data_IF_690992532104
#
_entry.id   IF_690992532104
#
_cell.length_a   1.000
_cell.length_b   1.000
_cell.length_c   1.000
_cell.angle_alpha   90.00
_cell.angle_beta   90.00
_cell.angle_gamma   90.00
#
_symmetry.space_group_name_H-M   'P 1'
#
loop_
_entity.id
_entity.type
_entity.pdbx_description
1 polymer ?
#
# COMPACT_ATOMS: atom_id res chain seq x y z
N UNK A 1 30.02 -46.91 -82.02
CA UNK A 1 27.95 -46.46 -81.54
C UNK A 1 28.09 -47.27 -80.65
N UNK A 2 27.54 -45.96 -79.36
CA UNK A 2 26.32 -45.42 -78.84
C UNK A 2 27.10 -44.65 -77.73
N UNK A 3 26.69 -43.31 -77.80
CA UNK A 3 26.62 -42.16 -76.92
C UNK A 3 25.95 -42.39 -75.65
N UNK A 4 26.37 -42.31 -74.67
CA UNK A 4 26.00 -42.17 -72.68
C UNK A 4 25.97 -40.88 -72.28
N UNK A 5 24.75 -39.96 -72.80
CA UNK A 5 24.71 -39.00 -72.42
C UNK A 5 24.91 -38.75 -70.41
N UNK A 6 25.72 -37.67 -70.07
CA UNK A 6 25.68 -37.41 -68.88
C UNK A 6 24.31 -36.44 -68.12
N UNK A 7 23.39 -36.43 -67.69
CA UNK A 7 22.38 -36.01 -66.73
C UNK A 7 23.33 -35.32 -65.69
N UNK A 8 23.80 -34.24 -65.58
CA UNK A 8 23.84 -33.41 -64.65
C UNK A 8 22.75 -32.51 -63.73
N UNK A 9 22.57 -33.28 -62.66
CA UNK A 9 21.47 -33.41 -61.54
C UNK A 9 21.85 -31.89 -60.70
N UNK A 10 21.94 -30.88 -61.25
CA UNK A 10 22.04 -29.47 -59.82
C UNK A 10 20.72 -29.63 -59.44
N UNK A 11 21.23 -30.06 -58.05
CA UNK A 11 20.11 -29.92 -57.17
C UNK A 11 20.33 -28.60 -56.06
N UNK A 12 20.10 -27.46 -56.47
CA UNK A 12 19.69 -26.36 -55.71
C UNK A 12 18.62 -26.44 -54.71
N UNK A 13 19.42 -26.54 -53.70
CA UNK A 13 19.14 -26.78 -52.43
C UNK A 13 17.98 -25.55 -51.99
N UNK A 14 17.33 -24.77 -52.27
CA UNK A 14 16.08 -23.79 -51.75
C UNK A 14 16.22 -24.08 -49.65
N UNK A 15 16.87 -23.77 -49.71
CA UNK A 15 17.17 -23.44 -47.65
C UNK A 15 16.00 -22.29 -47.56
N UNK A 16 15.04 -22.47 -46.94
CA UNK A 16 14.13 -21.84 -46.55
C UNK A 16 14.58 -20.82 -45.51
N UNK A 17 15.35 -19.35 -46.13
CA UNK A 17 15.05 -18.14 -45.02
C UNK A 17 13.96 -18.24 -43.90
N UNK A 18 13.90 -18.51 -43.03
CA UNK A 18 12.57 -18.23 -41.90
C UNK A 18 13.66 -17.01 -41.30
N UNK A 19 12.65 -16.02 -41.38
CA UNK A 19 13.08 -14.43 -40.96
C UNK A 19 12.96 -14.64 -39.46
N UNK A 20 14.06 -15.39 -38.33
CA UNK A 20 13.65 -15.51 -37.11
C UNK A 20 14.32 -14.20 -36.64
N UNK A 21 14.06 -13.06 -37.58
CA UNK A 21 14.22 -11.83 -36.18
C UNK A 21 12.61 -11.37 -36.47
N UNK A 22 12.89 -10.91 -34.99
CA UNK A 22 11.99 -9.85 -34.34
C UNK A 22 10.48 -10.75 -33.43
N UNK A 23 10.04 -11.78 -33.66
CA UNK A 23 9.07 -12.20 -33.17
C UNK A 23 8.77 -12.28 -31.28
N UNK A 24 10.07 -12.77 -30.86
CA UNK A 24 10.31 -13.02 -29.69
C UNK A 24 10.37 -11.63 -29.08
N UNK A 25 10.88 -10.27 -29.26
CA UNK A 25 10.73 -9.04 -28.44
C UNK A 25 9.76 -8.86 -27.33
N UNK A 26 8.52 -9.01 -28.28
CA UNK A 26 7.74 -8.58 -27.48
C UNK A 26 7.02 -9.96 -25.82
N UNK A 27 7.14 -11.08 -26.30
CA UNK A 27 7.28 -12.02 -25.57
C UNK A 27 8.51 -11.93 -24.26
N UNK A 28 9.49 -11.88 -24.44
CA UNK A 28 10.26 -11.40 -23.46
C UNK A 28 10.24 -10.49 -22.86
N UNK A 29 9.70 -9.31 -23.23
CA UNK A 29 9.71 -8.01 -22.74
C UNK A 29 8.40 -8.31 -21.77
N UNK A 30 7.37 -9.19 -22.08
CA UNK A 30 6.38 -9.71 -21.38
C UNK A 30 6.54 -10.21 -20.00
N UNK A 31 7.13 -11.47 -20.43
CA UNK A 31 7.85 -12.42 -18.91
C UNK A 31 8.76 -11.58 -18.39
N UNK A 32 9.69 -10.76 -18.48
CA UNK A 32 11.10 -10.23 -18.11
C UNK A 32 9.98 -8.69 -17.11
N UNK A 33 8.89 -8.07 -17.22
CA UNK A 33 8.63 -7.55 -16.84
C UNK A 33 7.53 -7.76 -15.45
N UNK A 34 7.28 -9.15 -15.33
CA UNK A 34 6.32 -9.89 -14.44
C UNK A 34 6.83 -9.98 -13.30
N UNK A 35 8.26 -10.53 -13.73
CA UNK A 35 9.49 -11.16 -12.88
C UNK A 35 10.29 -10.11 -12.72
N UNK A 36 10.68 -9.01 -13.04
CA UNK A 36 11.20 -7.77 -12.15
C UNK A 36 10.29 -7.56 -11.41
N UNK A 37 8.74 -7.19 -12.17
CA UNK A 37 7.93 -6.10 -10.65
C UNK A 37 7.68 -7.39 -9.46
N UNK A 38 7.95 -8.28 -10.04
CA UNK A 38 7.79 -9.39 -8.36
C UNK A 38 9.03 -9.08 -7.65
N UNK A 39 10.09 -9.43 -8.32
CA UNK A 39 11.52 -8.76 -7.74
C UNK A 39 11.46 -7.50 -7.04
N UNK A 40 10.94 -6.54 -7.72
CA UNK A 40 11.19 -5.10 -6.99
C UNK A 40 10.03 -5.14 -6.15
N UNK A 41 8.83 -5.68 -5.95
CA UNK A 41 8.00 -6.06 -5.38
C UNK A 41 8.09 -6.96 -3.47
N UNK A 42 8.91 -7.80 -3.73
CA UNK A 42 9.75 -8.47 -3.14
C UNK A 42 11.46 -7.66 -2.07
N UNK A 43 11.73 -7.03 -2.62
CA UNK A 43 12.68 -6.33 -2.28
C UNK A 43 12.05 -4.74 -1.29
N UNK A 44 11.34 -4.33 -1.68
CA UNK A 44 10.55 -3.32 -1.00
C UNK A 44 9.55 -3.99 0.25
N UNK A 45 8.75 -5.33 0.21
CA UNK A 45 8.61 -6.09 1.29
C UNK A 45 9.56 -6.10 2.12
N UNK A 46 10.91 -6.63 1.85
CA UNK A 46 11.76 -6.92 2.72
C UNK A 46 12.42 -5.87 3.22
N UNK A 47 12.45 -4.84 2.26
CA UNK A 47 12.66 -3.60 3.20
C UNK A 47 11.89 -3.00 4.03
N UNK A 48 10.55 -2.75 3.78
CA UNK A 48 9.68 -2.49 4.79
C UNK A 48 9.47 -3.72 6.56
N UNK A 49 9.54 -5.08 6.41
CA UNK A 49 9.77 -5.76 7.37
C UNK A 49 11.67 -5.32 8.31
N UNK A 50 12.29 -5.10 7.17
CA UNK A 50 13.62 -4.51 8.11
C UNK A 50 13.74 -3.94 8.74
N UNK A 51 12.55 -2.54 8.57
CA UNK A 51 12.36 -1.15 8.93
C UNK A 51 11.72 -1.59 10.36
N UNK A 52 10.84 -2.13 10.24
CA UNK A 52 9.96 -2.55 11.00
C UNK A 52 10.67 -3.31 12.54
N UNK A 53 10.90 -3.95 11.81
CA UNK A 53 12.35 -5.05 12.90
C UNK A 53 13.51 -3.95 13.54
N UNK A 54 13.53 -3.03 13.02
CA UNK A 54 14.72 -1.59 13.31
C UNK A 54 14.00 -1.13 14.44
N UNK A 55 12.77 -0.61 14.11
CA UNK A 55 12.11 -0.05 14.85
C UNK A 55 11.90 -0.89 16.58
N UNK A 56 11.83 -2.01 16.26
CA UNK A 56 12.01 -2.54 17.38
C UNK A 56 12.92 -2.73 17.97
N UNK A 57 14.31 -2.45 17.86
CA UNK A 57 15.73 -2.21 18.23
C UNK A 57 15.62 -1.07 18.34
N UNK A 58 14.77 0.15 18.25
CA UNK A 58 15.16 1.56 18.57
C UNK A 58 16.17 2.05 17.49
N UNK A 59 16.38 1.51 16.88
CA UNK A 59 17.19 1.85 15.21
C UNK A 59 16.09 2.57 14.54
N UNK A 60 17.07 3.74 13.90
CA UNK A 60 16.09 4.53 12.55
C UNK A 60 15.86 3.90 11.49
N UNK A 61 14.66 3.98 10.68
CA UNK A 61 14.34 2.93 9.66
C UNK A 61 14.72 3.62 8.66
N UNK A 62 15.76 3.12 7.29
CA UNK A 62 15.98 3.70 6.36
C UNK A 62 14.76 3.18 4.67
N UNK A 63 14.57 3.88 4.39
CA UNK A 63 13.70 4.04 3.14
C UNK A 63 14.68 4.52 1.83
N UNK A 64 14.57 3.67 0.70
CA UNK A 64 15.18 3.25 -0.39
C UNK A 64 14.20 3.04 -1.83
N UNK A 65 14.04 3.71 -2.62
CA UNK A 65 13.42 3.71 -3.68
C UNK A 65 14.29 3.26 -5.11
N UNK A 66 13.65 2.49 -5.62
CA UNK A 66 13.95 2.12 -6.61
C UNK A 66 13.93 2.96 -8.05
N UNK A 67 14.44 3.81 -7.87
CA UNK A 67 15.05 5.28 -9.23
C UNK A 67 14.39 4.51 -10.99
N UNK A 68 15.19 3.08 -11.37
CA UNK A 68 14.78 3.01 -12.86
C UNK A 68 15.41 1.43 -12.56
N UNK A 69 14.91 0.83 -13.99
CA UNK A 69 15.63 -0.69 -13.78
C UNK A 69 15.72 -0.44 -15.54
N UNK A 70 16.90 -0.38 -15.90
CA UNK A 70 17.57 -0.46 -17.38
C UNK A 70 18.01 -2.32 -17.47
N UNK A 71 17.62 -3.10 -18.39
CA UNK A 71 17.67 -4.01 -18.86
C UNK A 71 18.11 -3.95 -20.18
N UNK A 72 18.82 -4.76 -20.68
CA UNK A 72 19.90 -4.59 -21.68
C UNK A 72 19.98 -6.16 -22.28
N UNK A 73 19.22 -6.43 -23.32
CA UNK A 73 18.96 -8.18 -23.92
C UNK A 73 20.21 -8.34 -24.81
N UNK A 74 21.39 -9.19 -24.72
CA UNK A 74 22.24 -9.60 -25.59
C UNK A 74 21.70 -11.08 -26.24
N UNK A 75 21.61 -10.93 -27.43
CA UNK A 75 21.56 -12.46 -28.19
C UNK A 75 22.65 -12.31 -28.74
N UNK A 76 23.49 -13.33 -28.56
CA UNK A 76 24.47 -13.52 -29.27
C UNK A 76 24.18 -15.27 -29.84
N UNK A 77 24.72 -15.62 -31.37
CA UNK A 77 24.33 -16.27 -32.31
C UNK A 77 25.69 -16.98 -33.16
N UNK A 78 26.20 -18.40 -32.10
CA UNK A 78 27.27 -18.48 -32.86
C UNK A 78 27.10 -19.77 -33.16
N UNK A 79 27.49 -19.53 -34.55
CA UNK A 79 27.83 -21.04 -35.38
C UNK A 79 28.97 -21.29 -36.47
N UNK A 80 29.14 -22.39 -36.28
CA UNK A 80 30.25 -22.94 -36.98
C UNK A 80 29.92 -24.24 -37.68
N UNK A 81 30.29 -24.07 -38.40
CA UNK A 81 30.08 -25.09 -39.68
C UNK A 81 31.54 -25.48 -40.21
N UNK A 82 31.43 -26.99 -39.68
CA UNK A 82 33.26 -27.74 -40.44
C UNK A 82 32.91 -28.99 -40.85
N UNK A 83 33.53 -28.29 -42.28
CA UNK A 83 33.21 -29.53 -43.21
C UNK A 83 34.91 -30.16 -43.21
N UNK A 84 34.63 -31.20 -42.57
CA UNK A 84 36.15 -32.21 -42.68
C UNK A 84 35.99 -32.97 -44.01
N UNK A 85 37.61 -32.31 -44.56
CA UNK A 85 37.90 -33.55 -45.52
C UNK A 85 38.48 -34.11 -45.43
N UNK A 86 38.44 -35.77 -44.89
CA UNK A 86 39.19 -36.44 -45.35
C UNK A 86 40.27 -36.67 -45.97
N UNK A 87 41.65 -36.61 -45.58
CA UNK A 87 42.47 -37.06 -46.69
C UNK A 87 43.01 -38.46 -46.95
N UNK A 88 42.17 -39.10 -47.73
CA UNK A 88 42.36 -40.91 -47.53
C UNK A 88 41.29 -41.77 -48.03
N UNK A 89 41.25 -42.36 -49.23
CA UNK A 89 40.47 -42.72 -49.59
C UNK A 89 39.35 -43.97 -48.60
N UNK A 90 38.01 -43.42 -48.87
CA UNK A 90 36.68 -44.22 -48.20
C UNK A 90 36.62 -44.60 -46.47
N UNK A 91 35.66 -42.38 -46.32
CA UNK A 91 35.37 -42.22 -45.07
C UNK A 91 34.19 -41.49 -45.72
N UNK A 92 33.01 -41.81 -44.93
CA UNK A 92 31.69 -41.06 -45.23
C UNK A 92 32.14 -39.52 -44.68
N UNK A 93 31.68 -38.55 -45.15
CA UNK A 93 31.63 -36.89 -44.97
C UNK A 93 31.24 -37.09 -44.06
N UNK A 94 31.75 -36.19 -42.79
CA UNK A 94 30.73 -36.14 -41.44
C UNK A 94 30.38 -34.65 -41.43
N UNK A 95 29.19 -34.18 -41.40
CA UNK A 95 28.87 -33.07 -41.51
C UNK A 95 28.60 -32.80 -40.09
N UNK A 96 29.04 -31.60 -39.59
CA UNK A 96 28.66 -31.08 -38.02
C UNK A 96 28.41 -29.44 -38.55
N UNK A 97 26.92 -29.18 -37.98
CA UNK A 97 26.47 -28.34 -37.43
C UNK A 97 25.95 -27.58 -36.04
N UNK A 98 26.77 -27.25 -35.55
CA UNK A 98 27.46 -26.61 -33.90
C UNK A 98 26.46 -25.00 -33.95
N UNK A 99 25.30 -25.20 -33.48
CA UNK A 99 24.42 -23.97 -33.37
C UNK A 99 24.08 -23.36 -31.64
N UNK A 100 24.72 -22.78 -30.68
CA UNK A 100 24.44 -22.56 -29.69
C UNK A 100 24.27 -20.68 -30.26
N UNK A 101 22.67 -20.45 -29.63
CA UNK A 101 21.94 -19.44 -28.95
C UNK A 101 21.83 -19.34 -27.68
N UNK A 102 22.96 -18.25 -26.99
CA UNK A 102 23.24 -17.16 -25.98
C UNK A 102 22.13 -15.97 -25.63
N UNK A 103 21.23 -16.36 -24.85
CA UNK A 103 20.36 -14.80 -24.08
C UNK A 103 20.85 -14.54 -23.01
N UNK A 104 21.62 -13.89 -23.08
CA UNK A 104 22.00 -12.86 -21.40
C UNK A 104 21.09 -11.68 -21.32
N UNK A 105 21.04 -11.81 -19.87
CA UNK A 105 19.65 -10.64 -19.80
C UNK A 105 20.76 -9.69 -18.63
N UNK A 106 21.07 -8.24 -18.63
CA UNK A 106 22.08 -7.26 -17.89
C UNK A 106 20.99 -6.36 -17.41
N UNK A 107 20.32 -6.88 -15.96
CA UNK A 107 19.59 -5.70 -15.49
C UNK A 107 20.70 -4.77 -14.70
N UNK A 108 20.35 -3.69 -14.99
CA UNK A 108 21.12 -2.30 -14.18
C UNK A 108 19.84 -1.44 -13.54
N UNK A 109 19.83 -2.10 -12.17
CA UNK A 109 19.07 -1.65 -11.21
C UNK A 109 19.30 -0.24 -10.42
N UNK A 110 18.87 0.77 -10.36
CA UNK A 110 19.12 2.06 -9.56
C UNK A 110 18.81 2.28 -8.15
N UNK A 111 19.06 2.19 -7.35
CA UNK A 111 18.38 2.15 -5.91
C UNK A 111 19.21 3.49 -5.27
N UNK A 112 18.31 4.52 -5.10
CA UNK A 112 18.45 5.66 -4.64
C UNK A 112 18.22 5.87 -3.03
N UNK A 113 18.83 6.01 -1.93
CA UNK A 113 18.03 6.49 -0.68
C UNK A 113 17.77 7.51 -0.76
N UNK A 114 16.32 7.18 -0.04
CA UNK A 114 15.32 8.37 0.24
C UNK A 114 15.91 9.09 1.67
N UNK A 115 16.30 10.19 1.74
CA UNK A 115 16.73 11.14 2.68
C UNK A 115 16.55 12.17 2.51
N UNK A 116 16.17 13.14 3.87
CA UNK A 116 15.80 14.33 3.07
C UNK A 116 14.56 14.97 4.25
N UNK A 117 14.32 16.30 4.13
CA UNK A 117 13.59 17.12 4.96
C UNK A 117 12.36 16.52 4.31
N UNK A 118 12.16 16.45 2.96
CA UNK A 118 10.83 16.04 2.14
C UNK A 118 10.19 14.45 2.99
N UNK A 119 11.01 13.90 2.79
CA UNK A 119 10.97 12.31 3.17
C UNK A 119 10.65 11.91 4.76
N UNK A 120 11.13 13.28 5.58
CA UNK A 120 10.95 12.78 7.08
C UNK A 120 9.45 13.40 7.24
N UNK A 121 9.23 14.58 6.42
CA UNK A 121 8.11 14.95 6.63
C UNK A 121 6.79 13.98 6.15
N UNK A 122 7.42 13.17 5.16
CA UNK A 122 6.08 12.33 4.74
C UNK A 122 6.24 11.28 5.60
N UNK A 123 7.12 10.77 6.06
CA UNK A 123 7.27 9.79 7.15
C UNK A 123 6.13 9.72 8.33
N UNK A 124 6.75 11.57 9.02
CA UNK A 124 6.41 11.74 10.13
C UNK A 124 4.79 12.79 10.27
N UNK A 125 4.56 13.46 9.09
CA UNK A 125 3.40 13.70 8.63
C UNK A 125 1.84 12.79 9.46
N UNK A 126 0.98 13.41 9.65
CA UNK A 126 -0.03 12.79 10.06
C UNK A 126 -1.24 12.17 9.04
N UNK A 127 -1.75 10.72 8.93
CA UNK A 127 -2.36 10.57 7.88
C UNK A 127 -3.64 11.34 7.89
N UNK A 128 -4.02 11.87 6.85
CA UNK A 128 -5.29 12.66 6.57
C UNK A 128 -6.36 11.81 7.45
N UNK A 129 -7.67 12.45 7.72
CA UNK A 129 -8.62 11.85 8.25
C UNK A 129 -9.75 10.94 6.84
N UNK A 130 -9.69 11.20 5.88
CA UNK A 130 -10.37 10.63 4.75
C UNK A 130 -9.71 9.61 4.04
N UNK A 131 -8.70 9.32 4.66
CA UNK A 131 -7.97 7.82 4.73
C UNK A 131 -8.66 6.67 5.24
N UNK A 132 -9.13 6.64 6.45
CA UNK A 132 -10.31 5.76 6.93
C UNK A 132 -11.33 5.71 5.91
N UNK A 133 -11.93 6.57 4.99
CA UNK A 133 -13.05 6.23 4.12
C UNK A 133 -12.85 5.46 3.04
N UNK A 134 -11.44 6.21 2.60
CA UNK A 134 -10.85 5.36 1.42
C UNK A 134 -10.83 3.72 1.73
N UNK A 135 -10.10 3.29 2.89
CA UNK A 135 -9.73 2.06 3.23
C UNK A 135 -10.75 1.17 3.59
N UNK A 136 -11.66 1.67 4.20
CA UNK A 136 -13.27 1.80 4.40
C UNK A 136 -13.83 0.81 3.16
N UNK A 137 -13.56 1.57 2.32
CA UNK A 137 -14.18 1.64 1.09
C UNK A 137 -13.68 1.07 -0.06
N UNK A 138 -12.64 0.31 0.28
CA UNK A 138 -11.66 -0.65 -0.20
C UNK A 138 -11.77 -2.26 0.48
N UNK A 139 -12.71 -2.17 1.27
CA UNK A 139 -13.59 -3.07 2.08
C UNK A 139 -12.45 -3.44 3.22
N UNK A 140 -11.41 -2.82 4.17
CA UNK A 140 -10.84 -2.88 4.99
C UNK A 140 -11.90 -2.59 6.36
N UNK A 141 -11.73 -3.40 7.54
CA UNK A 141 -12.59 -3.47 9.02
C UNK A 141 -12.18 -2.27 9.13
N UNK A 142 -13.47 -1.46 10.03
CA UNK A 142 -13.38 -0.03 10.16
C UNK A 142 -12.33 -0.33 12.20
N UNK A 143 -12.61 -1.35 12.89
CA UNK A 143 -12.25 -1.26 13.90
C UNK A 143 -10.57 -1.37 13.89
N UNK A 144 -9.92 -2.32 12.85
CA UNK A 144 -8.93 -2.47 12.64
C UNK A 144 -7.96 -1.10 11.72
N UNK A 145 -8.86 -0.32 11.35
CA UNK A 145 -8.53 0.96 10.87
C UNK A 145 -8.18 1.88 11.91
N UNK A 146 -9.54 1.98 12.85
CA UNK A 146 -9.44 2.98 13.93
C UNK A 146 -8.27 2.05 15.04
N UNK A 147 -7.93 1.18 15.63
CA UNK A 147 -7.13 0.46 15.67
C UNK A 147 -5.40 1.09 15.53
N UNK A 148 -5.21 0.83 14.22
CA UNK A 148 -3.85 0.78 13.57
C UNK A 148 -3.58 2.16 13.57
N UNK A 149 -4.61 3.44 12.74
CA UNK A 149 -4.56 4.65 12.37
C UNK A 149 -4.86 5.67 13.17
N UNK A 150 -5.57 5.40 14.29
CA UNK A 150 -5.92 6.75 15.38
C UNK A 150 -5.43 6.54 16.69
N UNK A 151 -5.27 7.79 16.82
CA UNK A 151 -4.69 7.54 18.46
C UNK A 151 -5.24 8.24 19.35
N UNK A 152 -6.04 9.14 19.32
CA UNK A 152 -7.13 9.20 19.71
C UNK A 152 -8.32 9.90 18.66
N UNK A 153 -9.73 9.68 19.79
CA UNK A 153 -11.12 10.52 18.85
C UNK A 153 -12.09 11.07 19.80
N UNK A 154 -12.41 12.23 19.89
CA UNK A 154 -13.24 12.88 20.59
C UNK A 154 -12.73 12.49 22.27
N UNK A 155 -11.39 12.28 21.96
CA UNK A 155 -10.77 12.30 23.68
C UNK A 155 -10.53 10.93 24.63
N UNK A 156 -11.26 9.90 23.64
CA UNK A 156 -11.05 8.58 24.08
C UNK A 156 -9.77 8.06 23.10
N UNK A 157 -8.81 7.92 24.34
CA UNK A 157 -7.53 7.56 23.46
C UNK A 157 -7.07 5.71 23.34
N UNK A 158 -6.20 5.90 22.22
CA UNK A 158 -5.43 4.11 21.72
C UNK A 158 -4.47 4.38 22.40
N UNK A 159 -3.91 3.13 22.25
CA UNK A 159 -2.51 2.81 22.11
C UNK A 159 -1.33 3.54 21.35
N UNK A 160 -0.97 4.03 22.60
CA UNK A 160 0.62 4.75 21.75
C UNK A 160 2.00 4.12 21.97
N UNK A 161 2.42 3.73 20.98
CA UNK A 161 4.04 3.41 21.07
C UNK A 161 4.91 4.76 21.11
N UNK A 162 4.85 4.92 22.33
CA UNK A 162 6.42 6.22 21.95
C UNK A 162 7.61 5.74 21.80
N UNK A 163 8.68 5.98 20.60
CA UNK A 163 9.61 5.20 20.98
C UNK A 163 10.65 5.63 21.91
N UNK A 164 11.03 6.42 22.68
CA UNK A 164 11.74 5.87 23.92
C UNK A 164 11.27 5.54 25.64
N UNK A 165 9.60 5.76 25.94
CA UNK A 165 8.92 5.68 26.71
C UNK A 165 8.28 4.46 26.58
N UNK A 166 7.92 3.46 27.45
CA UNK A 166 7.33 2.38 27.63
C UNK A 166 6.36 2.58 27.01
N UNK A 167 5.35 1.68 25.96
CA UNK A 167 3.99 2.07 25.67
C UNK A 167 3.35 1.93 26.06
N UNK A 168 2.45 3.21 26.40
CA UNK A 168 1.05 3.21 26.68
C UNK A 168 -0.10 2.65 26.54
N UNK A 169 -0.99 1.96 27.55
CA UNK A 169 -2.17 1.27 27.23
C UNK A 169 -2.99 2.07 26.78
N UNK A 170 -3.86 2.13 26.14
CA UNK A 170 -5.11 3.49 26.11
C UNK A 170 -6.51 3.28 26.86
N UNK A 171 -7.40 3.95 26.87
CA UNK A 171 -8.27 4.00 27.33
C UNK A 171 -8.90 2.82 27.56
N UNK A 172 -9.64 2.02 28.68
CA UNK A 172 -10.48 0.46 28.80
C UNK A 172 -11.69 1.23 27.63
N UNK A 173 -12.24 1.95 27.58
CA UNK A 173 -13.12 2.49 26.73
C UNK A 173 -12.89 1.92 25.34
N UNK A 174 -11.73 2.30 24.82
CA UNK A 174 -11.30 2.16 23.58
C UNK A 174 -11.77 1.19 22.45
N UNK A 175 -11.30 -0.07 23.98
CA UNK A 175 -11.79 -1.47 22.87
C UNK A 175 -13.11 -1.50 23.17
N UNK A 176 -14.00 -1.23 24.09
CA UNK A 176 -15.63 -1.38 24.04
C UNK A 176 -15.71 -0.39 22.66
N UNK A 177 -15.25 0.66 22.20
CA UNK A 177 -15.41 1.39 20.74
C UNK A 177 -15.18 0.64 20.06
N UNK A 178 -13.74 -0.57 19.75
CA UNK A 178 -13.82 -0.74 18.87
C UNK A 178 -14.63 -2.07 19.00
N UNK A 179 -15.31 -2.87 19.75
CA UNK A 179 -16.22 -3.90 19.11
C UNK A 179 -17.10 -3.58 18.92
N UNK A 180 -17.62 -2.21 19.65
CA UNK A 180 -19.21 -1.28 18.86
C UNK A 180 -19.36 -1.72 17.72
N UNK A 181 -18.05 -0.99 17.28
CA UNK A 181 -18.06 -0.37 15.52
C UNK A 181 -17.54 -1.51 14.54
N UNK A 182 -16.93 -2.85 15.37
CA UNK A 182 -16.76 -3.84 14.33
C UNK A 182 -18.58 -4.87 14.37
N UNK A 183 -19.07 -4.59 15.29
CA UNK A 183 -20.62 -5.45 15.33
C UNK A 183 -21.43 -4.91 14.83
N UNK A 184 -21.24 -3.54 14.75
CA UNK A 184 -22.03 -2.67 13.78
C UNK A 184 -21.96 -2.79 11.99
N UNK A 185 -20.27 -2.88 11.71
CA UNK A 185 -19.89 -2.93 10.74
C UNK A 185 -20.52 -4.29 10.13
N UNK A 186 -19.99 -5.51 11.36
CA UNK A 186 -21.12 -6.81 10.78
C UNK A 186 -22.27 -6.73 10.35
N UNK A 187 -23.28 -6.04 10.45
CA UNK A 187 -24.58 -5.60 10.89
C UNK A 187 -25.02 -4.65 9.37
N UNK A 188 -24.25 -4.46 9.21
CA UNK A 188 -24.16 -3.32 7.91
C UNK A 188 -24.87 -2.15 8.74
N UNK A 189 -24.75 -1.91 9.88
CA UNK A 189 -25.41 -0.32 10.63
C UNK A 189 -24.60 0.69 10.60
N UNK A 190 -23.11 0.30 10.22
CA UNK A 190 -22.23 1.37 10.51
C UNK A 190 -21.52 1.37 9.10
N UNK A 191 -21.25 3.01 7.79
CA UNK A 191 -20.36 2.84 6.81
C UNK A 191 -19.36 4.02 6.92
N UNK A 192 -18.53 3.95 6.12
CA UNK A 192 -17.71 5.32 5.95
C UNK A 192 -18.20 5.71 4.46
N UNK A 193 -17.84 6.92 4.31
CA UNK A 193 -18.53 7.54 2.82
C UNK A 193 -17.82 8.67 2.81
N UNK A 194 -18.54 9.44 1.60
CA UNK A 194 -18.34 11.06 1.78
C UNK A 194 -19.40 11.77 1.33
N UNK A 195 -19.56 12.57 1.75
CA UNK A 195 -21.00 13.94 1.56
C UNK A 195 -20.58 15.06 1.37
N UNK A 196 -21.12 15.30 0.78
CA UNK A 196 -21.14 16.87 -0.06
C UNK A 196 -21.25 18.46 1.39
N UNK A 197 -19.99 18.20 1.75
CA UNK A 197 -19.85 19.74 2.69
C UNK A 197 -19.97 21.17 1.70
N UNK A 198 -20.91 22.07 2.01
CA UNK A 198 -20.85 22.85 1.13
C UNK A 198 -20.32 24.27 1.97
N UNK A 199 -19.35 25.19 1.08
CA UNK A 199 -18.73 26.13 2.17
C UNK A 199 -20.03 27.41 2.14
N UNK A 200 -19.43 28.24 2.80
CA UNK A 200 -20.42 29.57 3.24
C UNK A 200 -20.18 29.92 2.25
N UNK A 201 -21.65 30.84 1.60
CA UNK A 201 -21.74 31.73 0.65
C UNK A 201 -21.03 32.93 0.79
N UNK A 202 -20.95 34.04 -0.40
CA UNK A 202 -20.76 35.58 0.15
C UNK A 202 -22.23 35.94 -0.95
N UNK A 203 -22.82 36.67 -0.25
CA UNK A 203 -23.97 37.00 -1.05
C UNK A 203 -25.16 35.74 -1.35
N UNK A 204 -25.77 36.73 -1.43
CA UNK A 204 -27.70 35.68 -2.15
C UNK A 204 -28.38 36.77 -3.10
N UNK A 205 -28.71 35.98 -4.09
CA UNK A 205 -29.65 36.66 -5.08
C UNK A 205 -31.16 36.15 -4.89
N UNK A 206 -32.01 36.79 -5.53
CA UNK A 206 -33.40 36.19 -5.65
C UNK A 206 -33.59 35.48 -6.63
N UNK A 207 -34.23 33.88 -6.22
CA UNK A 207 -34.24 32.94 -6.95
C UNK A 207 -34.94 33.39 -8.88
N UNK A 208 -36.34 34.15 -8.77
CA UNK A 208 -36.28 35.04 -9.90
C UNK A 208 -35.33 35.54 -10.99
N UNK A 209 -34.44 36.01 -10.17
CA UNK A 209 -33.16 36.45 -11.47
C UNK A 209 -32.44 35.67 -11.75
N UNK A 210 -32.43 34.23 -11.24
CA UNK A 210 -31.46 32.79 -11.89
C UNK A 210 -31.99 32.26 -12.90
N UNK A 211 -31.46 32.07 -14.11
CA UNK A 211 -32.10 31.56 -14.98
C UNK A 211 -31.27 30.15 -15.67
N UNK A 212 -31.83 29.75 -16.51
CA UNK A 212 -31.65 28.18 -16.51
C UNK A 212 -29.79 27.89 -16.84
N UNK A 213 -29.16 29.02 -17.15
CA UNK A 213 -28.17 28.91 -18.00
C UNK A 213 -27.46 28.89 -16.74
N UNK A 214 -27.18 29.54 -15.42
CA UNK A 214 -26.47 30.02 -14.48
C UNK A 214 -26.48 28.35 -13.77
N UNK A 215 -27.43 28.31 -13.48
CA UNK A 215 -27.71 26.74 -13.10
C UNK A 215 -26.32 25.50 -13.78
N UNK A 216 -26.72 25.67 -15.44
CA UNK A 216 -25.47 25.12 -16.25
C UNK A 216 -24.09 25.26 -16.22
N UNK A 217 -24.18 26.67 -15.88
CA UNK A 217 -22.76 27.43 -15.79
C UNK A 217 -22.16 27.05 -13.97
N UNK A 218 -23.39 27.21 -13.43
CA UNK A 218 -22.60 26.61 -11.77
C UNK A 218 -21.71 25.10 -11.74
N UNK A 219 -22.51 24.44 -12.27
CA UNK A 219 -22.20 22.76 -12.60
C UNK A 219 -21.02 22.54 -13.15
N UNK A 220 -20.93 23.25 -14.44
CA UNK A 220 -20.02 23.12 -15.51
C UNK A 220 -18.70 23.81 -14.31
N UNK A 221 -18.52 24.72 -13.55
CA UNK A 221 -17.60 25.28 -12.16
C UNK A 221 -17.65 24.53 -11.22
N UNK A 222 -17.90 23.44 -11.21
CA UNK A 222 -18.26 22.87 -9.82
C UNK A 222 -18.92 23.32 -8.77
N UNK A 223 -20.08 23.59 -8.84
CA UNK A 223 -20.76 24.53 -7.76
C UNK A 223 -22.31 24.29 -8.24
N UNK A 224 -22.70 24.89 -7.04
CA UNK A 224 -24.07 24.72 -7.43
C UNK A 224 -24.77 25.68 -6.57
N UNK A 225 -26.09 26.29 -7.09
CA UNK A 225 -27.24 26.91 -6.56
C UNK A 225 -28.23 26.45 -4.92
N UNK A 226 -28.12 26.77 -4.48
CA UNK A 226 -28.99 26.36 -3.04
C UNK A 226 -29.81 26.99 -2.47
N UNK A 227 -31.15 27.58 -1.58
CA UNK A 227 -32.07 28.03 -1.00
C UNK A 227 -30.93 28.38 0.27
N UNK A 228 -30.64 29.67 0.50
CA UNK A 228 -30.20 30.31 2.00
C UNK A 228 -30.92 29.97 3.14
N UNK A 229 -30.56 29.51 4.24
CA UNK A 229 -31.64 29.15 5.30
C UNK A 229 -32.79 28.59 5.03
N UNK A 230 -32.70 27.59 4.10
CA UNK A 230 -34.07 26.93 3.73
C UNK A 230 -35.27 27.78 2.89
N UNK A 231 -34.90 29.75 2.86
CA UNK A 231 -35.97 30.05 2.06
C UNK A 231 -35.66 30.26 0.25
N UNK A 232 -36.91 29.50 0.01
CA UNK A 232 -36.71 29.22 -1.07
C UNK A 232 -36.82 30.08 -2.47
N UNK A 233 -36.90 31.14 -1.83
CA UNK A 233 -36.62 32.71 -2.86
C UNK A 233 -35.56 33.21 -2.82
N UNK A 234 -34.48 33.34 -1.60
CA UNK A 234 -33.16 33.19 -1.53
C UNK A 234 -32.36 32.43 -1.92
N UNK A 235 -31.15 32.32 -3.14
CA UNK A 235 -30.38 31.64 -3.38
C UNK A 235 -28.94 32.35 -3.35
N UNK A 236 -28.11 31.25 -3.13
CA UNK A 236 -26.44 31.33 -3.06
C UNK A 236 -25.85 30.23 -3.85
N UNK A 237 -24.88 30.90 -4.55
CA UNK A 237 -23.75 29.80 -5.31
C UNK A 237 -22.59 29.29 -4.31
N UNK A 238 -22.66 28.12 -4.19
CA UNK A 238 -21.98 27.45 -2.82
C UNK A 238 -20.72 26.41 -4.03
N UNK A 239 -19.81 26.28 -3.77
CA UNK A 239 -18.88 25.68 -3.76
C UNK A 239 -18.95 24.55 -2.84
N UNK A 240 -18.49 23.57 -2.95
CA UNK A 240 -18.80 22.04 -2.26
C UNK A 240 -17.41 21.20 -2.61
N UNK A 241 -16.95 20.54 -0.95
CA UNK A 241 -15.80 19.48 -0.84
C UNK A 241 -16.75 18.56 -0.98
N UNK A 242 -15.76 17.07 -0.86
CA UNK A 242 -16.44 15.78 -0.47
C UNK A 242 -15.78 15.52 0.66
N UNK A 243 -16.09 15.92 1.81
CA UNK A 243 -15.98 15.92 3.22
C UNK A 243 -16.67 14.42 3.41
N UNK A 244 -15.35 13.22 4.08
CA UNK A 244 -15.53 12.05 4.45
C UNK A 244 -16.30 11.55 6.02
N UNK A 245 -17.76 10.85 6.03
CA UNK A 245 -18.12 10.48 6.76
C UNK A 245 -18.48 9.25 7.64
N UNK A 246 -18.59 9.36 8.78
CA UNK A 246 -19.89 7.87 8.93
C UNK A 246 -21.17 7.85 9.32
N UNK A 247 -21.34 7.49 8.97
CA UNK A 247 -22.88 6.85 8.81
C UNK A 247 -23.20 5.74 9.72
N UNK A 248 -24.50 5.97 10.73
CA UNK A 248 -24.38 4.82 11.42
C UNK A 248 -26.06 4.84 11.42
N UNK A 249 -26.54 3.83 11.20
CA UNK A 249 -28.43 3.69 10.65
C UNK A 249 -29.20 4.05 11.79
N UNK A 250 -30.29 4.55 11.51
CA UNK A 250 -31.24 4.98 12.88
C UNK A 250 -31.08 3.80 13.87
N UNK A 251 -31.55 2.73 13.26
CA UNK A 251 -31.72 1.61 14.14
C UNK A 251 -30.49 0.52 14.61
N UNK A 252 -29.29 1.38 14.06
CA UNK A 252 -28.02 1.02 14.05
C UNK A 252 -27.81 1.76 15.71
N UNK A 253 -28.08 3.31 15.42
CA UNK A 253 -28.18 4.40 16.90
C UNK A 253 -28.62 3.11 18.00
N UNK A 254 -29.57 2.55 17.70
CA UNK A 254 -30.80 1.97 18.54
C UNK A 254 -30.32 1.07 19.71
N UNK A 255 -29.04 0.18 18.80
CA UNK A 255 -28.93 -1.26 19.34
C UNK A 255 -27.62 -0.43 20.55
N UNK A 256 -27.31 -1.70 21.41
CA UNK A 256 -26.27 -1.53 22.57
C UNK A 256 -24.81 -0.66 22.05
N UNK A 257 -24.88 -1.46 20.70
CA UNK A 257 -23.28 -1.21 20.60
C UNK A 257 -23.14 0.31 20.01
N UNK A 258 -24.58 0.88 19.18
CA UNK A 258 -24.94 2.26 18.39
C UNK A 258 -24.74 3.02 19.72
N UNK A 259 -25.28 2.49 21.08
CA UNK A 259 -25.27 3.86 22.04
C UNK A 259 -24.27 3.68 22.94
N UNK A 260 -23.49 2.67 22.84
CA UNK A 260 -22.09 2.51 23.21
C UNK A 260 -21.17 3.79 22.79
N UNK A 261 -20.97 3.69 20.95
CA UNK A 261 -20.43 4.53 20.31
C UNK A 261 -21.08 6.17 20.71
N UNK A 262 -21.82 6.30 20.70
CA UNK A 262 -22.52 7.53 20.92
C UNK A 262 -22.26 8.19 22.01
N UNK A 263 -22.42 7.72 23.38
CA UNK A 263 -22.18 7.79 24.30
C UNK A 263 -20.62 7.93 24.72
N UNK A 264 -19.77 6.81 24.27
CA UNK A 264 -18.27 7.22 24.39
C UNK A 264 -17.51 8.89 23.65
N UNK A 265 -18.21 8.68 22.19
CA UNK A 265 -17.73 9.78 21.41
C UNK A 265 -18.44 11.43 21.85
N UNK A 266 -19.82 11.73 22.84
CA UNK A 266 -20.07 12.44 22.86
C UNK A 266 -21.22 12.73 22.00
N UNK A 267 -21.63 11.87 20.79
CA UNK A 267 -22.30 12.35 19.74
C UNK A 267 -23.60 12.99 19.79
N UNK A 268 -23.96 13.73 18.51
CA UNK A 268 -25.31 14.42 18.32
C UNK A 268 -26.03 13.24 17.60
N UNK A 269 -26.75 13.07 17.86
CA UNK A 269 -27.79 12.22 17.32
C UNK A 269 -29.11 12.82 16.49
N UNK A 270 -29.19 13.94 16.04
CA UNK A 270 -30.21 14.30 15.17
C UNK A 270 -30.10 13.92 13.71
N UNK A 271 -28.61 13.51 13.40
CA UNK A 271 -28.54 13.23 11.87
C UNK A 271 -27.95 11.61 11.68
N UNK A 272 -27.65 10.79 11.19
CA UNK A 272 -27.49 9.77 11.15
C UNK A 272 -25.63 9.51 10.64
N UNK A 273 -25.43 10.51 10.18
CA UNK A 273 -23.70 10.72 9.60
C UNK A 273 -23.19 11.72 10.89
N UNK A 274 -21.66 11.18 10.92
CA UNK A 274 -20.92 12.66 11.68
C UNK A 274 -19.71 12.43 11.00
N UNK A 275 -19.22 13.91 10.48
CA UNK A 275 -18.58 14.56 9.86
C UNK A 275 -17.18 13.88 10.44
N UNK A 276 -16.18 13.08 9.84
CA UNK A 276 -14.95 12.99 10.24
C UNK A 276 -13.82 13.45 10.01
N UNK A 277 -12.99 14.04 10.87
CA UNK A 277 -12.23 15.87 10.82
C UNK A 277 -10.87 15.61 11.54
N UNK A 278 -10.35 16.02 11.78
CA UNK A 278 -8.71 15.99 12.37
C UNK A 278 -8.86 16.58 13.99
N UNK A 279 -8.86 15.60 14.81
CA UNK A 279 -9.08 16.85 16.16
C UNK A 279 -7.79 18.23 16.31
N UNK A 280 -7.50 18.57 16.40
CA UNK A 280 -7.28 19.96 16.67
C UNK A 280 -6.62 19.82 18.34
N UNK A 281 -5.47 20.27 18.67
CA UNK A 281 -4.49 20.30 19.83
C UNK A 281 -5.31 21.66 20.44
N UNK A 282 -6.21 20.43 21.75
CA UNK A 282 -6.69 21.15 22.94
C UNK A 282 -8.59 20.82 22.81
N UNK A 283 -9.25 20.41 21.91
CA UNK A 283 -10.42 19.94 21.56
C UNK A 283 -11.14 18.80 21.66
N UNK A 284 -11.06 18.74 23.61
CA UNK A 284 -11.95 17.71 23.69
C UNK A 284 -13.46 18.25 24.03
N UNK A 285 -14.41 17.12 22.98
CA UNK A 285 -15.94 17.64 23.04
C UNK A 285 -16.31 17.67 24.37
N UNK A 286 -17.11 19.12 24.86
CA UNK A 286 -17.32 19.12 26.51
C UNK A 286 -18.99 19.32 26.00
N UNK A 287 -19.57 19.66 25.01
CA UNK A 287 -20.61 19.17 24.74
C UNK A 287 -20.81 18.00 23.57
N UNK A 288 -22.10 17.79 23.22
CA UNK A 288 -22.87 16.76 21.81
C UNK A 288 -22.31 17.31 20.88
N UNK A 289 -21.47 16.19 19.99
CA UNK A 289 -21.22 17.08 18.35
C UNK A 289 -21.72 16.07 17.32
N UNK A 290 -21.82 16.62 16.43
CA UNK A 290 -22.08 16.12 15.03
C UNK A 290 -20.61 15.52 14.27
N UNK A 291 -19.49 15.69 15.18
CA UNK A 291 -18.22 15.20 14.28
C UNK A 291 -17.43 14.48 15.53
N UNK A 292 -16.98 13.39 14.47
CA UNK A 292 -15.88 12.42 15.18
C UNK A 292 -14.81 12.94 14.43
N UNK A 293 -13.85 13.51 16.09
CA UNK A 293 -12.51 14.24 15.43
C UNK A 293 -11.51 12.82 16.27
N UNK A 294 -10.39 12.82 14.84
CA UNK A 294 -9.68 11.86 15.23
C UNK A 294 -8.48 12.57 15.40
N UNK A 295 -7.27 12.31 15.75
CA UNK A 295 -5.94 12.54 15.50
C UNK A 295 -5.34 11.22 15.48
N UNK A 296 -4.84 10.84 13.84
CA UNK A 296 -4.59 10.00 13.13
C UNK A 296 -3.08 10.36 13.01
N UNK A 297 -2.83 8.58 13.56
CA UNK A 297 -0.75 8.11 13.02
C UNK A 297 -0.59 9.01 11.94
N UNK A 298 0.94 9.27 12.06
CA UNK A 298 2.05 9.23 11.11
C UNK A 298 2.07 7.52 10.28
N UNK A 299 2.55 7.65 9.38
CA UNK A 299 3.16 6.25 8.60
C UNK A 299 4.28 5.44 9.43
N UNK A 300 5.06 6.26 9.93
CA UNK A 300 6.17 6.05 11.26
C UNK A 300 5.46 5.84 12.38
N UNK A 301 4.59 6.53 13.03
CA UNK A 301 3.87 5.96 14.04
C UNK A 301 2.92 4.78 13.76
N UNK A 302 2.71 4.36 12.53
CA UNK A 302 2.09 2.73 12.36
C UNK A 302 3.28 1.96 12.57
N UNK A 303 4.39 1.93 11.90
CA UNK A 303 5.41 1.10 11.94
C UNK A 303 5.51 1.13 13.37
N UNK A 304 6.02 1.67 14.06
CA UNK A 304 6.74 1.71 15.23
C UNK A 304 5.34 1.04 16.14
N UNK A 305 4.40 0.90 16.31
CA UNK A 305 3.45 0.43 16.74
C UNK A 305 3.06 -0.80 16.54
N UNK A 306 3.64 -1.13 15.06
CA UNK A 306 3.85 -2.38 14.09
C UNK A 306 4.92 -3.68 14.90
N UNK A 307 5.76 -2.55 15.20
CA UNK A 307 7.56 -2.91 15.54
C UNK A 307 7.32 -3.88 17.08
N UNK A 308 5.81 -3.62 18.00
CA UNK A 308 5.99 -4.42 18.88
C UNK A 308 5.26 -5.78 18.81
N UNK A 309 4.95 -6.04 18.06
CA UNK A 309 4.36 -7.73 17.02
C UNK A 309 5.19 -8.11 16.62
N UNK A 310 6.59 -7.61 16.88
CA UNK A 310 7.87 -8.89 16.30
C UNK A 310 8.93 -9.05 17.49
N UNK A 311 9.02 -10.76 17.42
CA UNK A 311 9.12 -11.65 18.56
C UNK A 311 10.54 -11.24 18.46
N UNK A 312 10.84 -11.42 19.99
CA UNK A 312 12.41 -11.21 20.09
C UNK A 312 13.03 -12.53 20.30
N UNK A 313 14.14 -12.55 19.59
CA UNK A 313 14.94 -13.85 20.24
C UNK A 313 15.36 -13.96 21.98
N UNK A 314 15.21 -14.94 22.49
CA UNK A 314 15.32 -15.14 23.44
C UNK A 314 16.92 -14.07 24.13
N UNK A 315 17.47 -14.19 23.65
CA UNK A 315 18.51 -13.35 24.21
C UNK A 315 18.66 -12.32 24.24
N UNK A 316 17.93 -11.49 23.06
CA UNK A 316 17.82 -9.57 23.12
C UNK A 316 16.91 -9.75 24.11
N UNK A 317 15.73 -10.34 24.54
CA UNK A 317 15.01 -10.02 25.75
C UNK A 317 15.25 -10.28 26.70
N UNK A 318 16.00 -11.10 27.20
CA UNK A 318 16.72 -11.27 28.35
C UNK A 318 17.92 -10.26 28.75
N UNK A 319 18.79 -9.67 27.24
CA UNK A 319 19.57 -8.46 27.78
C UNK A 319 18.94 -6.97 27.36
N UNK A 320 17.54 -7.02 27.19
CA UNK A 320 16.70 -6.27 27.14
C UNK A 320 17.47 -5.06 26.12
N UNK A 321 17.83 -6.13 24.48
CA UNK A 321 18.28 -5.24 23.86
C UNK A 321 17.05 -4.01 23.01
N UNK A 322 15.78 -4.46 23.04
CA UNK A 322 14.91 -4.29 22.12
C UNK A 322 14.12 -3.18 23.01
N UNK A 323 12.70 -2.29 22.78
CA UNK A 323 12.16 -1.52 23.21
C UNK A 323 11.03 -2.96 24.12
N UNK A 324 10.83 -2.62 25.60
CA UNK A 324 10.18 -3.12 25.95
C UNK A 324 8.57 -3.06 25.50
N UNK A 325 7.60 -4.14 25.56
CA UNK A 325 6.25 -4.13 25.68
C UNK A 325 6.02 -4.47 26.81
N UNK A 326 4.56 -3.60 26.94
CA UNK A 326 3.86 -3.71 28.56
C UNK A 326 3.45 -5.84 28.80
N UNK A 327 3.90 -5.65 30.38
CA UNK A 327 3.32 -6.97 30.23
C UNK A 327 1.82 -7.03 30.28
N UNK A 328 1.14 -8.38 29.82
CA UNK A 328 -0.24 -8.72 29.80
C UNK A 328 -1.02 -8.14 31.11
N UNK A 329 -1.78 -7.26 31.41
CA UNK A 329 -2.81 -7.30 32.54
C UNK A 329 -3.07 -5.69 32.74
N UNK A 330 -1.86 -5.07 32.59
CA UNK A 330 -0.82 -3.99 32.84
C UNK A 330 -2.31 -2.83 32.96
N UNK A 331 -3.09 -3.49 31.69
CA UNK A 331 -4.45 -2.39 30.62
C UNK A 331 -5.38 -3.36 30.51
N UNK A 332 -6.89 -2.57 30.34
CA UNK A 332 -7.84 -3.77 30.55
C UNK A 332 -7.94 -4.43 28.70
N UNK A 333 -6.81 -3.42 27.68
CA UNK A 333 -6.90 -3.99 26.40
C UNK A 333 -5.27 -3.98 25.87
N UNK A 334 -4.36 -4.78 26.27
CA UNK A 334 -3.18 -4.97 26.12
C UNK A 334 -3.14 -4.53 24.26
N UNK A 335 -2.18 -2.95 24.31
CA UNK A 335 -1.37 -3.33 23.07
C UNK A 335 -1.09 -4.72 22.21
N UNK A 336 -1.07 -5.98 22.94
CA UNK A 336 -0.94 -7.23 22.76
C UNK A 336 -1.80 -7.65 22.24
N UNK A 337 -2.75 -7.54 22.98
CA UNK A 337 -3.92 -8.42 22.52
C UNK A 337 -4.95 -8.16 20.92
N UNK A 338 -3.99 -6.36 20.94
CA UNK A 338 -4.24 -6.23 19.18
C UNK A 338 -3.52 -6.98 17.86
N UNK A 339 -2.03 -6.23 18.97
CA UNK A 339 -0.99 -7.24 17.52
C UNK A 339 -1.04 -8.49 17.28
N UNK A 340 -1.68 -9.25 18.71
CA UNK A 340 -1.59 -10.66 18.42
C UNK A 340 -2.76 -11.22 17.33
N UNK A 341 -3.35 -10.26 16.87
CA UNK A 341 -4.87 -10.46 15.76
C UNK A 341 -4.65 -9.50 14.73
N UNK A 342 -3.37 -8.64 14.69
CA UNK A 342 -3.29 -7.71 13.67
C UNK A 342 -1.99 -8.25 12.32
N UNK A 343 -1.25 -8.44 13.48
CA UNK A 343 0.18 -8.91 12.80
C UNK A 343 0.72 -9.74 13.62
N UNK A 344 1.76 -10.83 13.14
CA UNK A 344 2.88 -11.06 13.54
C UNK A 344 3.97 -11.39 12.73
N UNK A 345 5.28 -11.37 13.48
CA UNK A 345 6.42 -11.03 13.22
C UNK A 345 7.18 -12.04 13.62
N UNK A 346 7.72 -13.58 13.16
CA UNK A 346 8.14 -14.43 14.03
C UNK A 346 9.58 -14.09 13.98
N UNK A 347 10.78 -14.59 14.82
CA UNK A 347 12.08 -14.67 14.51
C UNK A 347 12.47 -16.67 14.50
N UNK A 348 13.48 -16.41 13.77
CA UNK A 348 14.12 -17.79 13.69
C UNK A 348 15.65 -17.45 13.58
N UNK A 349 16.21 -18.78 14.03
CA UNK A 349 17.51 -19.04 14.28
C UNK A 349 18.49 -19.39 12.47
N UNK A 350 17.18 -19.91 11.73
CA UNK A 350 17.58 -20.82 10.22
C UNK A 350 16.74 -19.96 9.54
N UNK A 351 16.55 -20.13 8.37
CA UNK A 351 15.90 -19.64 7.01
C UNK A 351 14.48 -20.10 7.43
N UNK A 352 13.46 -19.52 7.20
CA UNK A 352 12.19 -20.13 7.52
C UNK A 352 11.69 -20.61 5.91
N UNK A 353 11.42 -21.74 6.27
CA UNK A 353 10.52 -22.72 4.87
C UNK A 353 9.41 -21.23 4.06
N UNK A 354 8.52 -21.78 5.18
CA UNK A 354 7.09 -21.16 4.58
C UNK A 354 6.79 -19.97 5.28
N UNK A 355 8.28 -18.74 4.48
CA UNK A 355 8.05 -17.40 4.91
C UNK A 355 7.48 -16.84 3.70
N UNK A 356 6.18 -15.70 3.72
CA UNK A 356 6.03 -14.66 2.75
C UNK A 356 7.00 -13.65 2.83
N UNK A 357 7.57 -13.44 3.35
CA UNK A 357 8.18 -12.41 3.39
C UNK A 357 9.14 -12.76 4.66
N UNK A 358 10.83 -12.41 4.53
CA UNK A 358 11.77 -12.84 5.23
C UNK A 358 12.61 -11.94 5.20
N UNK A 359 13.46 -11.30 6.49
CA UNK A 359 14.84 -10.55 6.31
C UNK A 359 15.90 -10.98 7.61
N UNK A 360 17.04 -10.95 7.32
CA UNK A 360 17.81 -11.17 8.29
C UNK A 360 18.43 -10.01 9.24
N UNK A 361 18.56 -9.59 10.45
CA UNK A 361 18.34 -9.20 11.14
C UNK A 361 19.26 -9.18 12.23
N UNK A 362 20.25 -9.00 12.69
CA UNK A 362 21.32 -9.40 14.17
C UNK A 362 21.24 -10.92 14.25
N UNK A 363 21.59 -11.44 13.28
CA UNK A 363 22.12 -12.67 13.29
C UNK A 363 20.72 -13.92 13.05
N UNK A 364 19.54 -13.72 13.46
CA UNK A 364 18.19 -13.90 13.55
C UNK A 364 17.39 -13.68 12.15
N UNK A 365 16.35 -14.49 11.61
CA UNK A 365 15.77 -14.44 10.60
C UNK A 365 14.23 -14.02 11.18
N UNK A 366 13.88 -12.78 10.36
CA UNK A 366 12.33 -12.38 10.69
C UNK A 366 11.43 -12.52 10.15
N UNK A 367 10.50 -12.74 9.92
CA UNK A 367 9.58 -13.12 8.94
C UNK A 367 8.09 -13.20 8.95
N UNK A 368 7.16 -12.76 8.53
CA UNK A 368 5.75 -13.43 8.47
C UNK A 368 5.59 -14.84 7.43
N UNK A 369 4.39 -15.72 8.41
CA UNK A 369 4.07 -16.86 7.74
C UNK A 369 3.62 -16.52 6.83
N UNK A 370 3.15 -17.74 5.64
CA UNK A 370 2.46 -17.74 4.01
C UNK A 370 1.21 -17.83 5.03
N UNK A 371 0.82 -18.31 5.76
CA UNK A 371 -0.82 -18.55 6.03
C UNK A 371 -1.39 -17.39 7.05
N UNK A 372 -0.59 -16.88 7.64
CA UNK A 372 -0.95 -15.75 8.34
C UNK A 372 -1.74 -14.70 7.74
N UNK A 373 -3.02 -14.83 7.39
CA UNK A 373 -3.44 -13.92 6.49
C UNK A 373 -3.92 -12.58 7.16
N UNK A 374 -4.18 -12.45 8.40
CA UNK A 374 -4.46 -11.34 9.13
C UNK A 374 -2.86 -10.26 9.05
N UNK A 375 -1.80 -11.16 9.56
CA UNK A 375 -0.49 -10.31 9.33
C UNK A 375 0.09 -9.65 7.95
N UNK A 376 -0.67 -10.49 6.75
CA UNK A 376 -0.28 -10.07 5.41
C UNK A 376 -1.09 -8.99 5.06
N UNK A 377 -2.08 -8.90 5.12
CA UNK A 377 -3.54 -7.77 4.76
C UNK A 377 -2.91 -6.29 6.04
N UNK A 378 -2.57 -6.55 6.90
CA UNK A 378 -2.22 -5.14 7.91
C UNK A 378 -0.58 -5.03 7.38
N UNK A 379 0.36 -5.97 7.13
CA UNK A 379 1.30 -4.88 6.46
C UNK A 379 1.14 -4.79 4.94
N UNK A 380 0.20 -5.19 4.20
CA UNK A 380 0.29 -4.93 3.03
C UNK A 380 -1.01 -3.32 2.80
N UNK A 381 -1.76 -3.05 3.88
CA UNK A 381 -2.18 -1.48 4.34
C UNK A 381 -1.15 -0.46 4.66
N UNK A 382 0.04 -1.12 5.50
CA UNK A 382 1.23 -0.41 5.37
C UNK A 382 1.80 0.04 4.61
N UNK A 383 2.02 -1.09 3.18
CA UNK A 383 2.94 -0.49 1.79
C UNK A 383 1.79 0.46 1.22
N UNK A 384 0.27 0.52 1.44
CA UNK A 384 -0.62 1.13 0.74
C UNK A 384 -0.13 2.34 1.20
N UNK A 385 -0.37 2.63 2.30
CA UNK A 385 0.02 4.30 3.25
C UNK A 385 1.13 4.69 2.82
N UNK A 386 2.20 3.53 2.96
CA UNK A 386 3.52 4.28 2.52
C UNK A 386 3.81 4.85 0.85
N UNK A 387 2.61 4.45 -0.10
CA UNK A 387 2.67 4.27 -1.24
C UNK A 387 1.84 5.81 -1.51
N UNK A 388 0.86 6.06 -0.78
CA UNK A 388 -0.56 7.53 -0.39
C UNK A 388 0.62 8.43 -0.25
N UNK A 389 1.12 8.31 1.16
CA UNK A 389 1.96 9.29 1.78
C UNK A 389 2.82 9.84 0.51
N UNK A 390 3.82 8.77 -0.14
CA UNK A 390 4.72 9.59 -1.15
C UNK A 390 4.33 9.66 -2.26
N UNK A 391 2.82 9.72 -2.67
CA UNK A 391 2.96 10.46 -4.13
C UNK A 391 2.38 11.36 -3.69
N UNK A 392 1.70 12.17 -2.71
CA UNK A 392 0.79 13.40 -2.50
C UNK A 392 1.54 14.53 -2.56
N UNK A 393 3.22 14.52 -3.01
CA UNK A 393 4.12 15.54 -3.42
C UNK A 393 4.82 15.54 -4.67
N UNK A 394 4.96 14.61 -5.34
CA UNK A 394 5.60 14.42 -6.46
C UNK A 394 4.51 15.10 -7.45
N UNK A 395 4.43 16.55 -8.08
CA UNK A 395 3.96 17.27 -8.68
C UNK A 395 4.57 16.55 -10.15
N UNK A 396 5.41 15.52 -10.42
CA UNK A 396 6.26 15.17 -11.35
C UNK A 396 6.35 13.57 -10.88
N UNK A 397 5.61 12.71 -11.45
CA UNK A 397 5.82 10.99 -11.44
C UNK A 397 7.04 10.80 -11.92
N UNK A 398 7.78 10.50 -11.20
CA UNK A 398 8.99 9.49 -11.53
C UNK A 398 8.42 7.99 -10.90
N UNK A 399 7.48 7.56 -12.22
CA UNK A 399 7.46 6.19 -12.38
C UNK A 399 8.87 5.98 -12.98
N UNK A 400 9.34 4.59 -12.28
CA UNK A 400 10.30 3.87 -12.90
C UNK A 400 10.10 3.73 -14.20
N UNK A 401 11.51 4.74 -14.58
CA UNK A 401 11.61 4.58 -16.51
C UNK A 401 12.38 3.04 -16.59
N UNK A 402 11.40 2.22 -17.38
CA UNK A 402 12.17 0.79 -17.86
C UNK A 402 12.60 1.71 -19.20
N UNK A 403 13.91 1.26 -19.02
CA UNK A 403 14.23 1.82 -20.63
C UNK A 403 14.92 0.71 -21.33
N UNK A 404 14.57 0.07 -22.14
CA UNK A 404 15.12 -1.13 -23.28
C UNK A 404 15.89 -0.61 -24.38
N UNK A 405 16.70 -0.50 -24.49
CA UNK A 405 17.61 -0.49 -25.96
C UNK A 405 17.41 -1.52 -26.68
N UNK A 406 16.69 -1.07 -28.03
CA UNK A 406 16.57 -1.90 -29.22
C UNK A 406 17.84 -1.52 -29.87
N UNK A 407 18.95 -2.78 -29.73
CA UNK A 407 19.56 -3.13 -30.65
C UNK A 407 19.67 -3.70 -31.89
#
# INVERSE_FOLDING_TARGET
>A
MRVTRLISATLAGLLPLIPLGCTNGPKLIANSHIDYNKAVRQVMNEELLLNIVRMRYAEAPQMVSVSSINTSFETSSGGGANVGWGNGVSGPASWGVDGSLTFRDNPTISITPRQGEEVAKQLLGSIAPATIAYLAGAGYRLDHIFALLVENTNGLRSYTAAGTLPARGGDAEYGEFLEAIRVLQERNEIMCGFLKAYDDYDGAVDRSSLQPSDFLAAIQSGKRWRPVDGNTESWALHTYDLEPIIWISPEGQETPEGKTVIRLLNLDTDEPYFWLSSLKFQETPTEPTDSIRVRMRSVYGVMNLLSLAVELPRVDAEEKRALPVLPPGTHPLTVHEFLDVAMHVHDAPSPPENAWVAVRCRGYWFYIDDRELASKRTFTLVVELLNLQMSSDDGGSTSPILTIPVG
#
